data_IF_605543718906
#
_entry.id   IF_605543718906
#
_cell.length_a   1.000
_cell.length_b   1.000
_cell.length_c   1.000
_cell.angle_alpha   90.00
_cell.angle_beta   90.00
_cell.angle_gamma   90.00
#
_symmetry.space_group_name_H-M   'P 1'
#
loop_
_entity.id
_entity.type
_entity.pdbx_description
1 polymer ?
#
# COMPACT_ATOMS: atom_id res chain seq x y z
N UNK A 1 -3.79 -27.77 -0.41
CA UNK A 1 -4.30 -26.61 -1.38
C UNK A 1 -2.57 -26.26 -2.21
N UNK A 2 -2.64 -26.11 -3.18
CA UNK A 2 -0.73 -26.58 -4.19
C UNK A 2 -0.43 -24.94 -3.39
N UNK A 3 0.88 -25.11 -3.29
CA UNK A 3 1.63 -23.37 -3.06
C UNK A 3 0.82 -22.49 -4.14
N UNK A 4 1.43 -22.38 -5.70
CA UNK A 4 0.73 -21.07 -6.58
C UNK A 4 -0.12 -21.03 -6.40
N UNK A 5 -1.08 -21.77 -5.85
CA UNK A 5 -2.72 -21.03 -5.57
C UNK A 5 -3.18 -20.05 -4.34
N UNK A 6 -2.01 -20.34 -3.29
CA UNK A 6 -1.74 -19.42 -2.11
C UNK A 6 -1.50 -17.99 -2.65
N UNK A 7 -0.68 -17.60 -3.41
CA UNK A 7 0.47 -17.21 -3.59
C UNK A 7 -0.57 -16.29 -4.80
N UNK A 8 -1.44 -16.81 -5.87
CA UNK A 8 -2.37 -15.96 -6.48
C UNK A 8 -3.33 -15.00 -5.50
N UNK A 9 -4.26 -15.98 -4.91
CA UNK A 9 -4.93 -15.12 -3.72
C UNK A 9 -4.36 -14.00 -2.80
N UNK A 10 -3.12 -14.16 -2.74
CA UNK A 10 -2.76 -13.27 -1.68
C UNK A 10 -1.98 -12.17 -2.57
N UNK A 11 -1.68 -12.29 -3.70
CA UNK A 11 -1.38 -11.21 -4.70
C UNK A 11 -2.83 -10.34 -4.91
N UNK A 12 -3.98 -11.19 -5.41
CA UNK A 12 -5.14 -10.72 -5.30
C UNK A 12 -5.72 -9.98 -4.84
N UNK A 13 -5.51 -10.12 -2.93
CA UNK A 13 -6.09 -9.71 -1.70
C UNK A 13 -5.15 -8.44 -2.05
N UNK A 14 -3.57 -8.58 -2.20
CA UNK A 14 -3.05 -7.06 -1.68
C UNK A 14 -3.43 -6.54 -2.94
N UNK A 15 -3.64 -6.48 -4.17
CA UNK A 15 -4.17 -6.05 -5.16
C UNK A 15 -5.34 -5.02 -5.28
N UNK A 16 -6.69 -5.64 -4.47
CA UNK A 16 -7.97 -5.53 -3.99
C UNK A 16 -7.89 -4.44 -2.94
N UNK A 17 -6.61 -5.04 -2.07
CA UNK A 17 -6.84 -3.87 -0.65
C UNK A 17 -6.05 -2.43 -1.37
N UNK A 18 -5.01 -2.53 -1.82
CA UNK A 18 -4.52 -1.32 -2.74
C UNK A 18 -5.47 -0.30 -3.04
N UNK A 19 -6.32 -0.98 -4.41
CA UNK A 19 -7.38 -0.09 -4.55
C UNK A 19 -8.53 0.48 -3.72
N UNK A 20 -8.44 -0.22 -2.66
CA UNK A 20 -9.84 0.19 -1.76
C UNK A 20 -9.18 1.11 -0.63
N UNK A 21 -7.97 0.85 -0.76
CA UNK A 21 -7.54 2.17 0.24
C UNK A 21 -7.34 3.53 -0.31
N UNK A 22 -6.97 3.02 -1.78
CA UNK A 22 -6.66 4.23 -2.71
C UNK A 22 -7.97 5.22 -2.70
N UNK A 23 -9.07 4.33 -3.05
CA UNK A 23 -10.57 5.06 -2.95
C UNK A 23 -10.93 5.70 -2.22
N UNK A 24 -10.13 5.13 -0.76
CA UNK A 24 -10.92 5.29 0.62
C UNK A 24 -10.05 6.92 0.65
N UNK A 25 -9.11 6.92 0.22
CA UNK A 25 -8.23 8.12 0.46
C UNK A 25 -8.44 9.42 -0.58
N UNK A 26 -8.43 9.06 -1.83
CA UNK A 26 -9.47 10.12 -2.94
C UNK A 26 -10.45 10.56 -2.47
N UNK A 27 -11.29 10.25 -1.65
CA UNK A 27 -12.75 10.34 -1.09
C UNK A 27 -12.91 11.30 0.38
N UNK A 28 -11.55 11.21 0.70
CA UNK A 28 -11.74 11.56 2.19
C UNK A 28 -10.01 12.14 2.72
N UNK A 29 -9.77 12.93 1.50
CA UNK A 29 -8.70 13.60 1.47
C UNK A 29 -7.68 14.01 3.29
N UNK A 30 -9.01 14.87 3.77
CA UNK A 30 -8.66 15.68 5.26
C UNK A 30 -8.51 14.28 6.20
N UNK A 31 -8.57 13.31 5.93
CA UNK A 31 -8.40 12.29 7.18
C UNK A 31 -7.39 11.20 7.21
N UNK A 32 -6.64 12.04 5.92
CA UNK A 32 -5.13 11.15 5.62
C UNK A 32 -4.06 12.43 5.72
N UNK A 33 -2.68 11.50 6.79
CA UNK A 33 -2.02 12.21 7.14
C UNK A 33 -1.19 13.01 6.16
N UNK A 34 -0.75 13.80 5.69
CA UNK A 34 0.30 14.88 5.09
C UNK A 34 1.89 13.99 5.56
N UNK A 35 2.24 13.00 4.47
CA UNK A 35 3.83 12.14 5.07
C UNK A 35 4.42 13.16 4.77
N UNK A 36 5.76 12.85 5.49
CA UNK A 36 7.04 13.72 5.67
C UNK A 36 7.47 14.28 3.78
N UNK A 37 7.68 15.19 3.64
CA UNK A 37 8.51 15.84 2.17
C UNK A 37 9.34 14.54 1.78
N UNK A 38 10.23 14.20 2.58
CA UNK A 38 10.93 13.00 1.62
C UNK A 38 10.32 12.03 1.32
N UNK A 39 9.29 11.59 1.50
CA UNK A 39 8.36 10.03 1.34
C UNK A 39 8.05 11.06 -0.08
N UNK A 40 7.51 12.15 -0.92
CA UNK A 40 7.64 12.97 -1.88
C UNK A 40 8.13 12.95 -3.02
N UNK A 41 9.38 13.31 -1.85
CA UNK A 41 10.94 13.15 -3.21
C UNK A 41 11.42 11.93 -3.50
N UNK A 42 11.14 11.05 -2.80
CA UNK A 42 11.40 9.92 -2.72
C UNK A 42 10.79 9.05 -4.21
N UNK A 43 9.39 9.07 -3.83
CA UNK A 43 8.32 8.87 -4.95
C UNK A 43 9.10 9.31 -6.17
N UNK A 44 8.87 10.64 -6.30
CA UNK A 44 9.03 11.70 -7.42
C UNK A 44 10.63 10.94 -8.51
N UNK A 45 11.64 10.54 -7.43
CA UNK A 45 12.78 10.22 -7.74
C UNK A 45 12.23 8.49 -8.37
N UNK A 46 11.89 7.90 -7.42
CA UNK A 46 11.52 6.24 -8.21
C UNK A 46 10.54 6.47 -9.29
N UNK A 47 10.03 7.17 -9.52
CA UNK A 47 9.14 7.34 -10.75
C UNK A 47 9.39 7.70 -11.68
N UNK A 48 10.68 9.09 -11.96
CA UNK A 48 11.06 9.78 -12.71
C UNK A 48 10.38 10.82 -12.86
N UNK A 49 9.79 11.55 -12.23
CA UNK A 49 8.44 12.53 -12.47
C UNK A 49 9.01 13.52 -11.35
N UNK A 50 10.36 13.59 -11.51
CA UNK A 50 11.20 14.71 -10.12
C UNK A 50 11.33 16.35 -11.71
N UNK A 51 11.13 15.94 -12.75
CA UNK A 51 11.13 17.18 -13.73
C UNK A 51 9.78 17.33 -15.08
N UNK A 52 9.06 16.75 -14.37
CA UNK A 52 7.60 16.55 -15.19
C UNK A 52 6.67 17.31 -14.32
N UNK A 53 6.28 19.33 -15.22
CA UNK A 53 4.98 19.41 -14.65
C UNK A 53 3.84 18.99 -14.29
N UNK A 54 3.96 17.58 -14.31
CA UNK A 54 2.60 16.60 -14.33
C UNK A 54 2.33 16.54 -12.61
N UNK A 55 2.15 17.24 -12.11
CA UNK A 55 1.62 17.24 -10.44
C UNK A 55 0.69 16.21 -10.07
N UNK A 56 -0.55 16.34 -11.14
CA UNK A 56 -1.83 15.02 -11.11
C UNK A 56 -1.03 13.48 -11.35
N UNK A 57 0.03 13.35 -12.22
CA UNK A 57 0.57 12.15 -12.10
C UNK A 57 1.38 11.93 -10.74
N UNK A 58 2.15 12.78 -10.49
CA UNK A 58 3.04 12.50 -9.45
C UNK A 58 1.95 12.44 -8.45
N UNK A 59 0.90 13.11 -7.94
CA UNK A 59 -0.19 12.79 -6.92
C UNK A 59 -0.61 11.56 -7.00
N UNK A 60 -0.71 11.13 -7.57
CA UNK A 60 -1.83 9.58 -8.55
C UNK A 60 -0.79 8.21 -7.82
N UNK A 61 0.65 8.67 -8.58
CA UNK A 61 1.62 7.54 -8.18
C UNK A 61 1.70 7.70 -6.65
N UNK A 62 1.78 8.93 -6.11
CA UNK A 62 2.32 8.97 -4.78
C UNK A 62 1.12 8.20 -3.57
N UNK A 63 0.21 8.41 -4.17
CA UNK A 63 -1.09 7.62 -3.09
C UNK A 63 -1.38 6.67 -3.62
N UNK A 64 -0.95 6.00 -4.84
CA UNK A 64 -0.72 4.24 -5.22
C UNK A 64 0.39 3.99 -4.62
N UNK A 65 1.86 4.47 -4.45
CA UNK A 65 2.85 3.42 -4.01
C UNK A 65 2.41 3.95 -2.24
N UNK A 66 2.20 4.71 -1.59
CA UNK A 66 1.83 4.23 -0.05
C UNK A 66 0.61 3.55 0.35
N UNK A 67 -0.36 3.66 -0.82
CA UNK A 67 -1.46 2.51 -0.83
C UNK A 67 -1.21 1.35 -0.75
N UNK A 68 -0.04 0.92 -1.48
CA UNK A 68 0.41 -0.28 -1.61
C UNK A 68 1.52 -0.84 0.23
N UNK A 69 2.20 0.05 0.00
CA UNK A 69 2.78 0.09 1.42
C UNK A 69 2.34 -0.24 2.67
N UNK A 70 0.78 0.31 3.11
CA UNK A 70 -0.38 0.65 4.01
C UNK A 70 -1.02 -1.09 3.47
N UNK A 71 -1.43 -1.40 2.55
CA UNK A 71 -1.88 -2.74 2.21
C UNK A 71 -0.79 -4.40 2.65
N UNK A 72 0.73 -4.10 2.81
CA UNK A 72 1.39 -4.80 2.77
C UNK A 72 1.57 -4.77 4.35
N UNK A 73 1.90 -3.62 4.81
CA UNK A 73 1.84 -3.64 6.29
C UNK A 73 0.91 -3.87 6.98
N UNK A 74 -0.19 -3.97 6.43
CA UNK A 74 -1.90 -4.25 7.20
C UNK A 74 -1.68 -5.36 7.40
N UNK A 75 -0.89 -6.43 5.78
CA UNK A 75 -1.29 -7.44 5.89
C UNK A 75 -0.50 -8.75 6.59
N UNK A 76 0.83 -7.79 6.33
CA UNK A 76 1.47 -8.49 7.63
C UNK A 76 1.69 -8.57 8.75
N UNK A 77 1.08 -7.33 9.25
CA UNK A 77 0.48 -7.15 10.91
C UNK A 77 -0.12 -8.67 11.54
N UNK A 78 -1.62 -9.01 10.70
CA UNK A 78 -2.22 -9.64 10.19
C UNK A 78 -1.81 -10.85 10.28
N UNK A 79 -1.25 -10.84 9.29
CA UNK A 79 -0.16 -12.52 9.63
C UNK A 79 0.91 -13.05 10.81
N UNK A 80 1.48 -11.79 11.35
CA UNK A 80 1.94 -11.73 12.71
C UNK A 80 1.02 -12.05 13.64
N UNK A 81 0.19 -11.33 13.99
CA UNK A 81 -0.86 -11.52 15.04
C UNK A 81 -1.39 -12.90 14.88
N UNK A 82 -2.00 -13.70 13.97
CA UNK A 82 -2.59 -14.94 13.10
C UNK A 82 -1.26 -16.01 14.07
N UNK A 83 -0.06 -15.96 13.47
CA UNK A 83 0.98 -16.19 13.85
C UNK A 83 1.11 -16.94 15.40
N UNK A 84 1.35 -15.29 16.29
CA UNK A 84 1.20 -15.11 17.68
C UNK A 84 0.01 -15.84 18.35
N UNK A 85 -0.99 -15.35 18.05
CA UNK A 85 -2.01 -16.33 18.64
C UNK A 85 -2.15 -17.70 18.24
N UNK A 86 -1.84 -18.25 17.32
CA UNK A 86 -1.69 -20.12 16.87
C UNK A 86 -0.73 -20.37 17.71
N UNK A 87 0.66 -19.75 18.05
CA UNK A 87 1.80 -19.97 18.47
C UNK A 87 1.26 -20.04 20.12
N UNK A 88 0.82 -19.29 20.78
CA UNK A 88 -0.09 -19.57 22.14
C UNK A 88 -0.97 -20.45 22.56
N UNK A 89 -2.14 -21.00 21.64
CA UNK A 89 -2.33 -22.15 21.51
C UNK A 89 -2.15 -23.56 21.61
N UNK A 90 -0.80 -23.22 21.21
CA UNK A 90 0.13 -24.72 21.86
C UNK A 90 0.51 -24.95 22.60
#
# INVERSE_FOLDING_TARGET
>A
MSPPKKAGLLILWLVAFTFLHLVIWSQNLDYFPQLPEWVGIGIAKITGLHDTEDAETLTACYMLIVSFFSANLITLAAFLLWRCIKTSRR
#
